data_IF_013352732406
#
_entry.id   IF_013352732406
#
_cell.length_a   1.000
_cell.length_b   1.000
_cell.length_c   1.000
_cell.angle_alpha   90.00
_cell.angle_beta   90.00
_cell.angle_gamma   90.00
#
_symmetry.space_group_name_H-M   'P 1'
#
loop_
_entity.id
_entity.type
_entity.pdbx_description
1 polymer ?
#
# COMPACT_ATOMS: atom_id res chain seq x y z
N UNK A 1 -71.89 19.89 46.86
CA UNK A 1 -71.49 19.35 45.97
C UNK A 1 -71.50 20.50 44.42
N UNK A 2 -70.39 20.23 44.34
CA UNK A 2 -69.60 21.42 43.44
C UNK A 2 -70.39 21.19 41.82
N UNK A 3 -70.67 22.36 40.91
CA UNK A 3 -71.09 22.43 40.00
C UNK A 3 -70.10 23.11 38.65
N UNK A 4 -69.47 22.28 37.92
CA UNK A 4 -68.86 22.25 36.64
C UNK A 4 -69.67 22.35 35.49
N UNK A 5 -69.80 23.32 34.95
CA UNK A 5 -70.74 23.97 33.38
C UNK A 5 -69.33 24.46 32.07
N UNK A 6 -69.04 23.44 31.49
CA UNK A 6 -68.36 24.29 30.05
C UNK A 6 -69.12 24.49 29.05
N UNK A 7 -69.33 26.13 28.29
CA UNK A 7 -70.10 25.95 27.07
C UNK A 7 -69.22 26.34 25.80
N UNK A 8 -69.24 25.44 25.18
CA UNK A 8 -68.49 24.93 24.20
C UNK A 8 -68.99 26.46 22.97
N UNK A 9 -69.43 26.85 23.73
CA UNK A 9 -70.07 27.88 21.89
C UNK A 9 -69.09 29.47 22.18
N UNK A 10 -69.60 29.40 24.18
CA UNK A 10 -68.79 30.97 24.43
C UNK A 10 -67.17 30.63 24.76
N UNK A 11 -66.63 29.10 24.43
CA UNK A 11 -64.84 28.94 25.25
C UNK A 11 -65.01 29.12 26.61
N UNK A 12 -66.24 28.76 27.30
CA UNK A 12 -66.14 29.41 28.44
C UNK A 12 -66.57 28.69 29.67
N UNK A 13 -66.08 28.33 31.00
CA UNK A 13 -66.20 27.43 32.34
C UNK A 13 -66.69 28.14 33.28
N UNK A 14 -68.44 27.61 34.08
CA UNK A 14 -68.55 28.28 34.75
C UNK A 14 -68.70 27.28 36.53
N UNK A 15 -67.75 28.21 37.15
CA UNK A 15 -67.64 26.92 38.08
C UNK A 15 -68.48 27.36 39.41
N UNK A 16 -69.14 26.67 39.98
CA UNK A 16 -69.83 27.00 41.43
C UNK A 16 -69.66 25.86 42.26
N UNK A 17 -68.67 26.39 43.50
CA UNK A 17 -68.14 25.62 44.45
C UNK A 17 -68.24 26.45 45.72
N UNK A 18 -67.57 25.54 46.53
CA UNK A 18 -66.89 26.42 48.12
C UNK A 18 -65.94 27.36 47.93
N UNK A 19 -65.59 28.74 48.12
CA UNK A 19 -64.63 29.85 47.70
C UNK A 19 -63.54 29.33 47.76
N UNK A 20 -63.29 28.26 48.36
CA UNK A 20 -61.57 27.79 48.69
C UNK A 20 -61.18 26.58 47.02
N UNK A 21 -62.41 25.96 47.18
CA UNK A 21 -62.04 25.46 45.47
C UNK A 21 -62.32 26.12 44.54
N UNK A 22 -63.16 26.89 44.02
CA UNK A 22 -63.23 28.00 43.19
C UNK A 22 -61.88 28.42 43.10
N UNK A 23 -61.12 28.95 43.93
CA UNK A 23 -60.31 29.76 43.87
C UNK A 23 -58.65 28.56 43.43
N UNK A 24 -58.59 27.60 43.65
CA UNK A 24 -57.87 26.74 43.49
C UNK A 24 -57.93 26.13 42.10
N UNK A 25 -59.36 25.36 41.86
CA UNK A 25 -59.84 25.56 40.19
C UNK A 25 -59.46 26.67 39.43
N UNK A 26 -59.64 27.91 39.80
CA UNK A 26 -59.08 28.96 39.11
C UNK A 26 -57.95 29.23 39.02
N UNK A 27 -57.37 29.28 39.81
CA UNK A 27 -55.21 28.94 39.49
C UNK A 27 -55.04 27.84 38.89
N UNK A 28 -55.54 26.60 38.96
CA UNK A 28 -55.59 25.31 37.82
C UNK A 28 -55.93 25.14 36.36
N UNK A 29 -57.48 26.66 36.04
CA UNK A 29 -57.25 27.12 34.92
C UNK A 29 -56.42 27.91 34.73
N UNK A 30 -56.25 28.98 35.14
CA UNK A 30 -54.85 29.73 34.33
C UNK A 30 -53.87 29.00 34.10
N UNK A 31 -53.64 28.02 34.69
CA UNK A 31 -52.19 27.15 34.65
C UNK A 31 -52.03 26.52 33.64
N UNK A 32 -53.84 26.14 33.17
CA UNK A 32 -53.67 25.44 31.62
C UNK A 32 -54.25 26.48 30.48
N UNK A 33 -54.71 27.50 30.63
CA UNK A 33 -55.08 28.69 29.89
C UNK A 33 -53.26 29.24 29.56
N UNK A 34 -52.83 28.68 28.26
CA UNK A 34 -52.15 29.33 27.54
C UNK A 34 -52.14 29.72 26.54
N UNK A 35 -51.77 31.45 26.23
CA UNK A 35 -52.38 32.37 25.26
C UNK A 35 -51.54 31.53 24.05
N UNK A 36 -52.18 31.52 22.90
CA UNK A 36 -52.18 31.20 21.28
C UNK A 36 -51.53 32.20 20.58
N UNK A 37 -50.52 32.29 20.16
CA UNK A 37 -50.04 33.66 18.64
C UNK A 37 -50.10 32.63 17.16
N UNK A 38 -50.71 33.50 16.93
CA UNK A 38 -50.43 32.98 15.49
C UNK A 38 -49.22 34.05 14.95
N UNK A 39 -48.23 33.39 14.66
CA UNK A 39 -47.03 34.10 13.69
C UNK A 39 -47.41 33.23 11.63
N UNK A 40 -46.62 34.20 11.14
CA UNK A 40 -46.64 34.37 9.61
C UNK A 40 -44.88 34.16 9.33
N UNK A 41 -44.96 33.47 8.67
CA UNK A 41 -42.95 33.61 8.27
C UNK A 41 -43.58 33.29 6.41
N UNK A 42 -42.57 34.13 5.78
CA UNK A 42 -42.42 34.02 4.40
C UNK A 42 -41.54 33.62 3.72
N UNK A 43 -41.21 32.15 3.75
CA UNK A 43 -39.86 31.79 3.45
C UNK A 43 -39.22 31.97 1.61
N UNK A 44 -38.02 32.49 1.84
CA UNK A 44 -37.57 32.74 0.54
C UNK A 44 -36.57 31.90 -0.60
N UNK A 45 -36.05 31.19 0.18
CA UNK A 45 -35.26 30.49 -0.18
C UNK A 45 -35.61 28.42 -0.05
N UNK A 46 -36.11 28.26 0.85
CA UNK A 46 -36.95 27.26 1.15
C UNK A 46 -38.13 26.88 0.84
N UNK A 47 -38.42 25.76 0.53
CA UNK A 47 -40.24 24.88 0.01
C UNK A 47 -40.71 25.21 0.94
N UNK A 48 -41.72 26.10 1.38
CA UNK A 48 -42.67 25.94 2.36
C UNK A 48 -43.31 24.53 2.66
N UNK A 49 -43.45 23.41 1.92
CA UNK A 49 -44.15 22.21 1.90
C UNK A 49 -42.89 21.12 2.46
N UNK A 50 -41.76 21.26 2.81
CA UNK A 50 -40.47 20.74 3.36
C UNK A 50 -40.58 21.43 4.93
N UNK A 51 -40.54 22.85 4.67
CA UNK A 51 -40.68 23.14 6.18
C UNK A 51 -42.04 22.86 6.77
N UNK A 52 -42.94 22.95 6.27
CA UNK A 52 -44.00 22.45 7.32
C UNK A 52 -44.18 21.50 7.66
N UNK A 53 -43.46 20.26 7.29
CA UNK A 53 -44.05 19.27 7.41
C UNK A 53 -43.15 18.83 8.76
N UNK A 54 -42.13 19.10 8.56
CA UNK A 54 -40.64 19.23 9.81
C UNK A 54 -41.30 19.92 10.92
N UNK A 55 -42.12 20.87 11.06
CA UNK A 55 -42.49 21.79 11.57
C UNK A 55 -43.90 21.07 12.24
N UNK A 56 -44.63 20.78 11.72
CA UNK A 56 -45.98 19.94 12.30
C UNK A 56 -44.71 18.94 13.73
N UNK A 57 -43.66 18.59 13.49
CA UNK A 57 -43.60 17.62 14.15
C UNK A 57 -43.39 18.08 15.67
N UNK A 58 -42.56 19.57 15.49
CA UNK A 58 -42.52 20.23 16.59
C UNK A 58 -43.57 20.79 17.45
N UNK A 59 -44.85 21.18 17.05
CA UNK A 59 -45.90 21.57 17.21
C UNK A 59 -46.76 20.72 18.57
N UNK A 60 -47.23 21.70 19.62
CA UNK A 60 -48.17 21.14 20.81
C UNK A 60 -48.91 20.52 20.43
N UNK A 61 -49.62 19.09 20.37
CA UNK A 61 -50.02 18.68 20.03
C UNK A 61 -51.66 18.75 19.82
N UNK A 62 -51.88 19.48 21.14
CA UNK A 62 -53.62 20.10 21.56
C UNK A 62 -53.74 21.75 21.33
N UNK A 63 -52.92 22.29 20.81
CA UNK A 63 -52.81 23.55 20.85
C UNK A 63 -52.34 24.46 19.77
N UNK A 64 -51.27 23.60 18.74
CA UNK A 64 -50.77 24.11 17.93
C UNK A 64 -51.17 23.65 16.35
N UNK A 65 -51.38 24.55 15.69
CA UNK A 65 -51.74 24.44 14.18
C UNK A 65 -50.68 25.02 13.16
N UNK A 66 -50.59 24.12 12.53
CA UNK A 66 -49.32 24.86 11.09
C UNK A 66 -50.22 24.68 9.18
N UNK A 67 -50.60 26.05 9.32
CA UNK A 67 -51.33 25.71 7.42
C UNK A 67 -49.66 26.29 7.03
N UNK A 68 -50.35 25.63 5.41
CA UNK A 68 -49.43 26.71 4.51
C UNK A 68 -50.14 27.17 3.16
N UNK A 69 -49.38 27.65 2.65
CA UNK A 69 -49.19 28.34 1.33
C UNK A 69 -48.78 28.21 0.28
N UNK A 70 -48.86 27.35 -0.31
CA UNK A 70 -47.50 26.98 -1.24
C UNK A 70 -47.24 28.10 -2.67
N UNK A 71 -48.48 28.79 -3.12
CA UNK A 71 -48.37 29.29 -3.69
C UNK A 71 -47.56 30.98 -3.41
N UNK A 72 -47.86 31.30 -2.49
CA UNK A 72 -47.37 32.10 -2.00
C UNK A 72 -46.04 32.28 -1.30
N UNK A 73 -45.96 30.91 -0.59
CA UNK A 73 -44.51 30.27 0.01
C UNK A 73 -44.70 31.02 1.45
N UNK A 74 -45.67 30.84 2.15
CA UNK A 74 -46.07 31.34 3.09
C UNK A 74 -46.59 30.05 4.52
N UNK A 75 -45.96 30.57 5.39
CA UNK A 75 -46.08 29.14 6.57
C UNK A 75 -46.82 30.12 7.35
N UNK A 76 -47.81 29.64 7.83
CA UNK A 76 -48.52 30.03 9.27
C UNK A 76 -48.64 28.97 10.62
N UNK A 77 -47.92 29.60 11.86
CA UNK A 77 -47.59 28.71 12.86
C UNK A 77 -48.33 29.42 13.74
N UNK A 78 -49.48 28.39 14.79
CA UNK A 78 -49.90 28.83 15.59
C UNK A 78 -49.77 27.70 17.16
N UNK A 79 -49.06 28.55 17.61
CA UNK A 79 -48.61 27.84 19.10
C UNK A 79 -48.39 28.85 20.19
N UNK A 80 -48.05 28.29 21.46
CA UNK A 80 -47.44 28.88 22.97
C UNK A 80 -46.05 29.50 22.42
N UNK A 81 -46.12 31.36 22.91
CA UNK A 81 -44.81 32.16 22.55
C UNK A 81 -43.21 31.44 23.14
N UNK A 82 -43.58 30.82 23.38
CA UNK A 82 -41.98 29.52 23.90
C UNK A 82 -41.80 28.97 22.77
N UNK A 83 -42.42 28.25 22.34
CA UNK A 83 -42.03 27.15 20.88
C UNK A 83 -42.40 28.05 19.41
N UNK A 84 -42.94 29.22 19.11
CA UNK A 84 -42.74 29.82 18.54
C UNK A 84 -41.63 30.70 18.43
N UNK A 85 -40.78 31.26 19.19
CA UNK A 85 -38.92 31.16 19.56
C UNK A 85 -38.08 30.03 18.83
N UNK A 86 -38.32 28.90 19.54
CA UNK A 86 -37.89 27.39 18.81
C UNK A 86 -38.22 27.68 17.67
N UNK A 87 -39.42 27.39 17.11
CA UNK A 87 -39.64 27.65 15.80
C UNK A 87 -38.96 28.91 14.58
N UNK A 88 -38.65 29.93 14.70
CA UNK A 88 -38.79 31.34 14.66
C UNK A 88 -36.62 30.58 14.35
N UNK A 89 -36.44 30.26 15.14
CA UNK A 89 -34.79 30.05 14.87
C UNK A 89 -34.43 28.75 14.03
N UNK A 90 -35.86 27.69 14.18
CA UNK A 90 -35.57 26.53 12.99
C UNK A 90 -35.93 27.33 11.77
N UNK A 91 -37.01 27.77 11.16
CA UNK A 91 -37.49 28.20 10.24
C UNK A 91 -36.15 29.55 9.16
N UNK A 92 -35.49 30.09 10.42
CA UNK A 92 -33.95 30.92 9.77
C UNK A 92 -32.98 30.11 9.73
N UNK A 93 -33.05 28.62 10.15
CA UNK A 93 -32.00 27.85 9.86
C UNK A 93 -32.15 27.70 8.55
N UNK A 94 -33.22 27.23 8.61
CA UNK A 94 -33.55 26.34 7.12
C UNK A 94 -33.75 27.07 5.50
N UNK A 95 -34.15 28.85 6.04
CA UNK A 95 -34.39 29.23 4.78
C UNK A 95 -33.12 30.14 4.76
N UNK A 96 -32.28 29.52 4.43
CA UNK A 96 -30.39 30.08 3.75
C UNK A 96 -30.76 30.09 2.22
N UNK A 97 -29.99 30.62 1.70
CA UNK A 97 -29.90 30.56 -0.27
C UNK A 97 -29.16 29.19 -0.39
N UNK A 98 -29.17 28.65 -1.42
CA UNK A 98 -28.16 27.52 -1.44
C UNK A 98 -27.27 27.86 -2.34
N UNK A 99 -26.44 27.77 -2.47
CA UNK A 99 -24.97 27.70 -3.39
C UNK A 99 -24.69 26.85 -4.20
N UNK A 100 -24.44 27.02 -5.65
CA UNK A 100 -24.02 25.85 -6.12
C UNK A 100 -22.31 25.83 -6.51
N UNK A 101 -21.36 25.20 -6.23
CA UNK A 101 -20.15 25.25 -7.01
C UNK A 101 -19.59 23.87 -7.35
N UNK A 102 -19.03 24.19 -8.86
CA UNK A 102 -18.42 23.04 -9.70
C UNK A 102 -16.84 23.01 -9.03
N UNK A 103 -15.95 22.16 -8.39
CA UNK A 103 -15.02 21.63 -8.50
C UNK A 103 -14.30 20.79 -9.19
N UNK A 104 -13.28 21.25 -10.02
CA UNK A 104 -12.68 20.41 -10.53
C UNK A 104 -11.08 19.79 -9.89
N UNK A 105 -11.61 18.39 -9.80
CA UNK A 105 -10.11 17.84 -9.40
C UNK A 105 -9.10 17.68 -10.16
N UNK A 106 -7.78 17.32 -9.84
CA UNK A 106 -6.63 17.29 -10.63
C UNK A 106 -6.26 16.18 -10.20
N UNK A 107 -5.97 15.43 -8.93
CA UNK A 107 -5.22 14.82 -8.40
C UNK A 107 -6.24 13.45 -8.17
N UNK A 108 -6.92 13.76 -7.27
CA UNK A 108 -8.17 12.75 -6.51
C UNK A 108 -8.74 12.42 -7.51
N UNK A 109 -9.39 11.14 -7.17
CA UNK A 109 -10.79 10.86 -8.22
C UNK A 109 -12.15 11.41 -7.21
N UNK A 110 -13.30 12.19 -8.25
CA UNK A 110 -14.37 12.95 -8.05
C UNK A 110 -15.12 11.60 -7.22
N UNK A 111 -15.32 10.34 -7.58
CA UNK A 111 -15.96 9.37 -7.06
C UNK A 111 -15.54 9.26 -5.66
N UNK A 112 -14.32 9.03 -5.38
CA UNK A 112 -13.73 8.73 -3.90
C UNK A 112 -13.98 9.90 -3.15
N UNK A 113 -14.00 10.93 -3.51
CA UNK A 113 -14.20 12.73 -2.61
C UNK A 113 -15.53 12.29 -2.75
N UNK A 114 -16.65 12.03 -3.69
CA UNK A 114 -17.88 12.06 -3.26
C UNK A 114 -18.30 10.85 -2.06
N UNK A 115 -17.73 9.67 -2.00
CA UNK A 115 -18.37 8.79 -0.83
C UNK A 115 -17.75 9.74 0.61
N UNK A 116 -16.46 10.54 0.24
CA UNK A 116 -16.12 10.80 1.72
C UNK A 116 -17.27 12.37 2.17
N UNK A 117 -17.40 12.77 1.22
CA UNK A 117 -17.92 14.05 0.75
C UNK A 117 -19.42 13.94 1.38
N UNK A 118 -20.04 13.08 1.08
CA UNK A 118 -21.80 12.95 1.13
C UNK A 118 -21.85 12.93 3.03
N UNK A 119 -21.43 12.32 3.81
CA UNK A 119 -21.76 12.64 4.97
C UNK A 119 -21.37 13.86 5.50
N UNK A 120 -21.07 14.67 4.74
CA UNK A 120 -20.63 16.46 5.73
C UNK A 120 -21.67 17.12 5.31
N UNK A 121 -22.21 16.97 4.35
CA UNK A 121 -23.48 17.99 3.61
C UNK A 121 -24.72 18.40 4.68
N UNK A 122 -25.58 18.63 4.25
CA UNK A 122 -26.53 19.10 4.90
C UNK A 122 -27.76 18.14 4.99
N UNK A 123 -28.12 17.35 5.83
CA UNK A 123 -29.09 16.40 5.44
C UNK A 123 -30.33 17.26 5.31
N UNK A 124 -31.12 16.68 3.80
CA UNK A 124 -32.08 17.01 3.07
C UNK A 124 -32.26 18.33 2.35
N UNK A 125 -30.43 18.82 2.56
CA UNK A 125 -30.57 20.32 1.76
C UNK A 125 -29.16 20.15 1.13
N UNK A 126 -28.14 19.81 1.37
CA UNK A 126 -27.46 19.47 0.65
C UNK A 126 -27.29 18.23 -0.61
N UNK A 127 -26.66 18.59 -1.87
CA UNK A 127 -26.78 17.35 -2.99
C UNK A 127 -25.24 17.69 -3.19
N UNK A 128 -24.45 16.17 -3.95
CA UNK A 128 -23.89 16.28 -4.22
C UNK A 128 -23.68 15.49 -5.30
N UNK A 129 -23.17 15.88 -6.97
CA UNK A 129 -23.07 15.04 -7.88
C UNK A 129 -21.64 14.90 -8.38
N UNK A 130 -21.19 13.80 -8.85
CA UNK A 130 -19.76 13.79 -9.89
C UNK A 130 -20.23 13.47 -11.25
N UNK A 131 -19.42 14.04 -11.96
CA UNK A 131 -18.73 13.70 -13.74
C UNK A 131 -17.61 12.76 -13.58
N UNK A 132 -17.74 11.50 -13.42
CA UNK A 132 -16.37 10.82 -13.91
C UNK A 132 -15.69 10.99 -14.96
N UNK A 133 -16.32 11.44 -16.32
CA UNK A 133 -15.73 11.01 -17.34
C UNK A 133 -15.03 12.94 -17.29
N UNK A 134 -15.05 13.78 -16.86
CA UNK A 134 -14.32 15.39 -16.65
C UNK A 134 -14.26 15.65 -15.13
N UNK A 135 -13.93 14.51 -13.98
CA UNK A 135 -13.36 14.61 -13.15
C UNK A 135 -13.76 15.60 -11.86
N UNK A 136 -15.05 16.08 -12.09
CA UNK A 136 -15.44 17.25 -11.80
C UNK A 136 -16.78 16.90 -10.84
N UNK A 137 -16.42 17.44 -9.26
CA UNK A 137 -17.68 17.52 -8.10
C UNK A 137 -18.66 18.56 -8.11
N UNK A 138 -20.18 18.56 -8.45
CA UNK A 138 -20.74 19.46 -8.50
C UNK A 138 -21.51 19.57 -7.42
N UNK A 139 -21.47 20.39 -5.94
CA UNK A 139 -21.82 20.26 -4.70
C UNK A 139 -22.71 21.43 -4.77
N UNK A 140 -24.00 20.97 -3.80
CA UNK A 140 -25.04 22.26 -3.68
C UNK A 140 -25.36 22.49 -2.36
N UNK A 141 -25.03 23.09 -1.28
CA UNK A 141 -25.02 23.36 -0.13
C UNK A 141 -25.21 24.76 0.08
N UNK A 142 -25.68 25.10 1.32
CA UNK A 142 -25.43 26.67 2.31
C UNK A 142 -24.11 27.19 2.03
N UNK A 143 -23.87 28.27 1.92
CA UNK A 143 -22.30 29.03 2.12
C UNK A 143 -21.52 28.58 2.68
N UNK A 144 -21.61 28.29 4.42
CA UNK A 144 -20.53 27.95 5.39
C UNK A 144 -20.29 26.28 4.95
N UNK A 145 -20.78 25.79 4.91
CA UNK A 145 -20.79 24.39 4.22
C UNK A 145 -19.90 23.75 3.24
N UNK A 146 -20.26 24.82 2.23
CA UNK A 146 -19.86 24.44 1.24
C UNK A 146 -17.81 25.24 1.40
N UNK A 147 -17.78 25.82 1.88
CA UNK A 147 -16.37 26.83 2.34
C UNK A 147 -15.63 25.39 3.26
N UNK A 148 -16.47 25.16 4.12
CA UNK A 148 -16.00 23.73 5.14
C UNK A 148 -15.40 22.41 4.25
N UNK A 149 -16.37 22.24 3.18
CA UNK A 149 -16.14 21.02 2.43
C UNK A 149 -15.17 21.37 1.10
N UNK A 150 -14.83 22.78 0.66
CA UNK A 150 -13.91 23.11 0.30
C UNK A 150 -12.22 22.79 0.51
N UNK A 151 -12.21 23.73 1.77
CA UNK A 151 -10.71 23.47 2.60
C UNK A 151 -10.33 21.62 2.83
N UNK A 152 -11.60 20.94 2.58
CA UNK A 152 -11.38 19.69 2.69
C UNK A 152 -11.26 18.94 1.33
N UNK A 153 -12.01 19.34 0.17
CA UNK A 153 -11.12 19.08 -1.26
C UNK A 153 -9.85 19.35 -1.45
N UNK A 154 -9.22 20.49 -1.24
CA UNK A 154 -8.39 21.02 -1.21
C UNK A 154 -6.96 20.09 -0.52
N UNK A 155 -7.69 19.74 0.50
CA UNK A 155 -6.46 19.26 1.70
C UNK A 155 -6.00 17.62 1.11
N UNK A 156 -7.85 16.95 0.57
CA UNK A 156 -7.13 15.73 -0.75
C UNK A 156 -7.04 15.67 -1.57
N UNK A 157 -7.24 16.97 -2.48
CA UNK A 157 -6.45 16.56 -3.89
C UNK A 157 -5.06 17.64 -3.79
N UNK A 158 -4.60 16.54 -3.74
CA UNK A 158 -2.97 16.57 -3.30
C UNK A 158 -2.01 15.97 -4.36
N UNK A 159 -1.00 16.18 -5.33
CA UNK A 159 -0.10 15.43 -5.72
C UNK A 159 0.38 14.15 -4.85
N UNK A 160 0.20 13.26 -5.69
CA UNK A 160 0.67 11.84 -4.74
C UNK A 160 2.11 11.63 -5.41
N UNK A 161 2.82 11.41 -4.11
CA UNK A 161 4.46 11.18 -4.56
C UNK A 161 4.45 9.78 -4.82
N UNK A 162 5.61 10.02 -5.96
CA UNK A 162 5.72 8.36 -6.69
C UNK A 162 7.37 7.81 -5.57
N UNK A 163 7.04 6.61 -5.83
CA UNK A 163 8.42 5.77 -5.68
C UNK A 163 9.12 5.27 -6.61
N UNK A 164 10.39 5.63 -7.03
CA UNK A 164 10.97 4.56 -8.03
C UNK A 164 12.16 3.92 -7.26
N UNK A 165 11.87 2.41 -7.61
CA UNK A 165 11.78 1.50 -6.58
C UNK A 165 12.98 0.16 -8.24
N UNK A 166 14.25 0.65 -7.54
CA UNK A 166 15.81 -0.31 -8.19
C UNK A 166 15.80 -1.26 -7.47
N UNK A 167 15.60 -2.42 -8.08
CA UNK A 167 15.96 -4.00 -7.42
C UNK A 167 17.14 -4.19 -8.30
N UNK A 168 18.41 -4.78 -7.37
CA UNK A 168 19.23 -5.71 -8.20
C UNK A 168 19.74 -6.91 -7.78
N UNK A 169 19.92 -7.64 -8.82
CA UNK A 169 19.77 -9.15 -8.43
C UNK A 169 20.88 -9.98 -8.74
N UNK A 170 21.83 -10.61 -7.85
CA UNK A 170 23.23 -10.83 -7.98
C UNK A 170 22.82 -12.52 -8.01
N UNK A 171 23.66 -12.97 -8.75
CA UNK A 171 23.75 -14.66 -8.61
C UNK A 171 25.50 -14.83 -8.51
N UNK A 172 25.35 -15.41 -7.14
CA UNK A 172 27.05 -15.40 -6.33
C UNK A 172 27.02 -17.12 -6.51
N UNK A 173 27.82 -17.55 -7.20
CA UNK A 173 28.81 -19.21 -7.40
C UNK A 173 30.17 -18.72 -7.11
N UNK A 174 29.80 -19.80 -5.57
CA UNK A 174 31.14 -20.01 -4.77
C UNK A 174 31.61 -21.44 -5.64
N UNK A 175 32.90 -21.54 -5.38
CA UNK A 175 34.22 -22.43 -6.43
C UNK A 175 34.68 -23.16 -5.24
N UNK A 176 34.71 -24.35 -5.28
CA UNK A 176 35.12 -25.48 -4.84
C UNK A 176 36.43 -25.48 -4.15
N UNK A 177 37.53 -24.09 -3.89
CA UNK A 177 38.71 -24.34 -3.51
C UNK A 177 38.43 -23.47 -1.97
N UNK A 178 37.29 -23.21 -1.77
CA UNK A 178 37.40 -22.55 0.10
C UNK A 178 36.62 -23.32 0.42
N UNK A 179 36.66 -24.25 1.11
CA UNK A 179 35.41 -25.07 1.83
C UNK A 179 35.14 -24.72 3.60
N UNK A 180 35.99 -23.81 3.93
CA UNK A 180 35.93 -23.21 4.92
C UNK A 180 34.63 -21.68 4.98
N UNK A 181 33.42 -22.31 5.05
CA UNK A 181 32.50 -20.62 5.46
C UNK A 181 33.25 -19.76 6.10
N UNK A 182 32.77 -18.88 5.72
CA UNK A 182 33.29 -17.45 6.49
C UNK A 182 32.84 -17.13 8.04
N UNK A 183 33.93 -17.86 9.20
CA UNK A 183 33.86 -17.79 10.33
C UNK A 183 33.88 -16.43 10.88
N UNK A 184 33.02 -15.68 10.48
CA UNK A 184 32.00 -14.17 11.34
C UNK A 184 33.26 -14.20 12.51
N UNK A 185 33.06 -14.91 13.05
CA UNK A 185 33.27 -15.15 14.82
C UNK A 185 35.39 -15.05 15.04
N UNK A 186 35.86 -15.38 13.61
CA UNK A 186 37.49 -15.12 13.94
C UNK A 186 37.66 -14.10 13.25
N UNK A 187 36.70 -13.17 12.89
CA UNK A 187 37.06 -11.45 12.53
C UNK A 187 36.49 -11.07 13.80
N UNK A 188 36.24 -10.90 14.81
CA UNK A 188 35.88 -10.33 16.06
C UNK A 188 37.21 -10.25 16.42
N UNK A 189 37.56 -8.71 17.07
CA UNK A 189 38.86 -8.45 17.80
C UNK A 189 38.86 -8.92 19.08
N UNK A 190 39.45 -10.37 18.57
CA UNK A 190 40.38 -10.56 20.04
C UNK A 190 41.97 -10.28 19.66
N UNK A 191 42.62 -10.23 20.69
CA UNK A 191 43.79 -9.25 21.01
C UNK A 191 44.99 -9.38 19.83
N UNK A 192 44.97 -10.59 19.12
CA UNK A 192 46.23 -10.60 18.25
C UNK A 192 45.87 -10.63 16.98
N UNK A 193 44.84 -10.06 16.42
CA UNK A 193 44.78 -9.27 14.84
C UNK A 193 44.05 -8.01 14.72
N UNK A 194 44.73 -7.10 14.65
CA UNK A 194 44.17 -5.42 13.99
C UNK A 194 44.19 -5.44 12.59
N UNK A 195 42.86 -5.92 12.05
CA UNK A 195 42.21 -5.83 10.93
C UNK A 195 41.41 -4.66 10.84
N UNK A 196 40.40 -5.06 11.81
CA UNK A 196 39.28 -3.78 11.90
C UNK A 196 38.96 -2.89 13.31
N UNK A 197 38.92 -1.79 13.01
CA UNK A 197 38.88 -0.66 14.05
C UNK A 197 37.58 -0.82 14.33
N UNK A 198 36.35 -0.68 15.48
CA UNK A 198 35.61 -0.81 15.42
C UNK A 198 35.19 -0.05 16.14
N UNK A 199 34.48 1.19 16.41
CA UNK A 199 34.20 2.54 17.20
C UNK A 199 32.93 1.69 18.31
N UNK A 200 33.69 1.36 19.57
CA UNK A 200 32.33 1.04 20.17
C UNK A 200 31.56 2.18 20.76
N UNK A 201 30.48 2.39 20.43
CA UNK A 201 29.38 3.37 20.99
C UNK A 201 29.11 3.02 22.74
N UNK A 202 29.27 1.53 22.96
CA UNK A 202 27.31 1.48 23.59
C UNK A 202 28.73 -0.07 24.54
N UNK A 203 29.02 0.39 25.73
CA UNK A 203 29.44 -0.56 26.89
C UNK A 203 28.07 -1.21 27.99
N UNK A 204 28.03 -2.52 27.50
CA UNK A 204 26.86 -3.24 28.67
C UNK A 204 27.92 -3.70 29.58
N UNK A 205 28.00 -3.22 30.43
CA UNK A 205 27.92 -3.63 32.37
C UNK A 205 29.58 -4.78 32.34
N UNK A 206 30.04 -4.83 33.40
CA UNK A 206 31.60 -5.08 33.99
C UNK A 206 31.62 -6.27 34.73
N UNK A 207 31.29 -7.49 33.82
CA UNK A 207 31.95 -8.79 34.84
C UNK A 207 32.56 -9.73 33.90
N UNK A 208 33.95 -10.16 34.06
CA UNK A 208 34.68 -11.44 34.14
C UNK A 208 33.85 -12.45 33.98
N UNK A 209 33.28 -13.18 32.42
CA UNK A 209 33.13 -14.49 32.61
C UNK A 209 33.16 -14.74 31.27
N UNK A 210 34.05 -16.32 30.63
CA UNK A 210 34.36 -16.56 29.79
C UNK A 210 32.96 -16.87 28.71
N UNK A 211 31.88 -16.12 28.46
CA UNK A 211 30.78 -16.73 28.27
C UNK A 211 30.25 -15.17 27.44
N UNK A 212 30.08 -15.14 26.09
CA UNK A 212 30.10 -14.35 24.73
C UNK A 212 29.50 -13.10 25.14
N UNK A 213 30.54 -12.01 24.99
CA UNK A 213 30.26 -10.48 24.80
C UNK A 213 29.77 -10.41 23.57
N UNK A 214 28.25 -10.23 23.43
CA UNK A 214 27.38 -9.57 22.04
C UNK A 214 27.45 -7.95 22.11
N UNK A 215 29.19 -7.34 21.71
CA UNK A 215 29.03 -6.15 21.06
C UNK A 215 28.72 -6.25 20.00
N UNK A 216 27.72 -4.79 19.81
CA UNK A 216 27.34 -4.46 18.21
C UNK A 216 27.96 -3.00 17.75
N UNK A 217 28.45 -3.19 16.57
CA UNK A 217 29.45 -1.67 16.39
C UNK A 217 29.15 -1.68 14.58
N UNK A 218 29.70 -0.57 14.55
CA UNK A 218 29.57 0.05 13.19
C UNK A 218 30.41 0.24 12.28
N UNK A 219 30.46 -0.48 10.84
CA UNK A 219 31.53 -0.18 9.97
C UNK A 219 32.17 1.03 9.45
N UNK A 220 32.67 1.37 8.84
CA UNK A 220 33.36 2.72 8.51
C UNK A 220 33.08 2.51 7.33
N UNK A 221 33.18 3.52 6.14
CA UNK A 221 33.03 3.66 4.80
C UNK A 221 34.41 2.91 3.81
N UNK A 222 35.43 3.04 5.23
CA UNK A 222 36.24 2.39 4.34
C UNK A 222 36.52 0.87 4.39
N UNK A 223 35.72 0.31 5.18
CA UNK A 223 35.25 -1.37 5.58
C UNK A 223 34.64 -1.71 4.65
N UNK A 224 33.41 -1.06 4.39
CA UNK A 224 32.97 -1.73 3.08
C UNK A 224 33.66 -1.72 1.79
N UNK A 225 34.46 -1.28 1.51
CA UNK A 225 35.52 -1.24 0.06
C UNK A 225 36.64 -2.58 0.25
N UNK A 226 36.91 -3.18 2.10
CA UNK A 226 37.72 -3.83 2.04
C UNK A 226 37.10 -5.31 2.14
N UNK A 227 35.72 -5.28 2.57
CA UNK A 227 34.60 -6.56 2.94
C UNK A 227 34.55 -7.24 0.99
N UNK A 228 34.16 -5.98 0.43
CA UNK A 228 33.48 -6.67 -0.87
C UNK A 228 34.72 -6.86 -1.68
N UNK A 229 35.98 -6.09 -1.23
CA UNK A 229 37.47 -7.04 -2.51
C UNK A 229 37.90 -8.06 -1.22
N UNK A 230 37.28 -8.57 -0.35
CA UNK A 230 37.81 -10.03 0.02
C UNK A 230 36.84 -11.13 -0.52
N UNK A 231 35.49 -10.18 -0.20
CA UNK A 231 33.97 -11.37 -1.19
C UNK A 231 34.32 -11.37 -2.68
N UNK A 232 34.99 -10.38 -3.18
CA UNK A 232 35.71 -10.43 -4.99
C UNK A 232 36.73 -11.68 -4.96
N UNK A 233 37.32 -12.27 -3.63
CA UNK A 233 38.82 -12.89 -4.05
C UNK A 233 37.75 -14.25 -3.35
N UNK A 234 37.13 -14.45 -2.85
CA UNK A 234 36.22 -15.90 -2.56
C UNK A 234 35.26 -16.75 -3.51
N UNK A 235 34.72 -16.32 -4.04
CA UNK A 235 33.71 -16.51 -5.43
C UNK A 235 33.48 -15.67 -6.96
N UNK A 236 33.06 -16.19 -8.00
CA UNK A 236 32.56 -14.91 -9.05
C UNK A 236 31.15 -14.81 -9.13
N UNK A 237 31.29 -13.67 -8.81
CA UNK A 237 30.00 -12.78 -9.14
C UNK A 237 29.54 -12.46 -10.68
N UNK A 238 27.89 -12.82 -10.67
CA UNK A 238 27.26 -12.62 -11.88
C UNK A 238 26.34 -11.64 -11.21
N UNK A 239 26.45 -10.31 -12.29
CA UNK A 239 24.96 -9.61 -12.05
C UNK A 239 23.35 -10.08 -13.04
N UNK A 240 22.30 -10.51 -12.51
CA UNK A 240 21.87 -11.18 -13.29
C UNK A 240 20.80 -10.19 -13.98
N UNK A 241 20.36 -9.13 -13.48
CA UNK A 241 19.21 -8.05 -14.11
C UNK A 241 19.28 -6.94 -12.57
N UNK A 242 19.06 -5.71 -13.19
CA UNK A 242 18.26 -4.36 -12.66
C UNK A 242 17.63 -3.65 -13.22
N UNK A 243 16.18 -4.69 -13.05
CA UNK A 243 14.88 -4.03 -13.51
C UNK A 243 14.63 -2.16 -12.34
N UNK A 244 14.58 -1.69 -13.28
CA UNK A 244 13.34 -0.23 -12.46
C UNK A 244 12.16 -0.19 -12.91
N UNK A 245 11.38 -0.01 -11.60
CA UNK A 245 9.96 0.59 -11.88
C UNK A 245 9.38 1.72 -10.98
N UNK A 246 8.74 3.38 -11.37
CA UNK A 246 8.16 3.88 -10.51
C UNK A 246 7.10 3.88 -10.41
N UNK A 247 6.47 3.97 -9.07
CA UNK A 247 5.12 3.91 -8.68
C UNK A 247 4.44 4.79 -8.12
N UNK A 248 3.52 5.25 -8.51
CA UNK A 248 2.57 6.06 -7.49
C UNK A 248 2.16 5.37 -5.81
N UNK A 249 1.71 6.02 -4.88
CA UNK A 249 1.84 5.90 -3.44
C UNK A 249 0.46 4.64 -3.55
N UNK A 250 0.95 3.62 -2.84
CA UNK A 250 -0.63 2.44 -2.68
C UNK A 250 -1.24 2.16 -3.90
N UNK A 251 -0.18 2.24 -4.96
CA UNK A 251 -0.72 1.61 -6.03
C UNK A 251 0.25 0.55 -6.54
N UNK A 252 -0.35 -0.90 -7.07
CA UNK A 252 0.46 -1.73 -7.46
C UNK A 252 0.83 -1.65 -9.03
N UNK A 253 2.51 -1.67 -9.18
CA UNK A 253 2.98 -2.15 -10.26
C UNK A 253 3.37 -3.42 -10.15
N UNK A 254 3.81 -3.84 -11.65
CA UNK A 254 4.59 -5.09 -12.25
C UNK A 254 5.32 -4.84 -13.19
N UNK A 255 6.64 -5.20 -13.10
CA UNK A 255 7.41 -5.20 -14.18
C UNK A 255 7.86 -6.94 -14.73
N UNK A 256 8.10 -6.98 -15.86
CA UNK A 256 8.74 -9.07 -16.35
C UNK A 256 9.64 -8.44 -17.68
N UNK A 257 10.94 -9.06 -17.56
CA UNK A 257 11.98 -8.51 -18.00
C UNK A 257 12.47 -9.75 -18.09
N UNK A 258 11.97 -10.89 -19.80
CA UNK A 258 12.09 -12.07 -20.05
C UNK A 258 12.01 -12.32 -21.12
N UNK A 259 11.35 -13.79 -21.25
CA UNK A 259 11.22 -14.39 -22.52
C UNK A 259 9.71 -15.21 -22.28
N UNK A 260 8.61 -15.27 -22.99
CA UNK A 260 7.53 -15.66 -23.45
C UNK A 260 7.93 -16.96 -23.65
N UNK A 261 7.92 -18.73 -23.56
CA UNK A 261 8.41 -19.64 -24.34
C UNK A 261 7.50 -20.49 -24.53
N UNK A 262 7.67 -20.74 -26.00
CA UNK A 262 5.77 -21.63 -26.23
C UNK A 262 6.27 -23.17 -26.05
N UNK A 263 5.47 -23.88 -25.43
CA UNK A 263 6.39 -25.46 -25.28
C UNK A 263 4.71 -26.19 -25.88
N UNK A 264 4.35 -27.37 -26.61
CA UNK A 264 3.54 -27.86 -27.45
C UNK A 264 2.73 -29.05 -26.60
N UNK A 265 1.51 -29.11 -26.01
CA UNK A 265 1.23 -30.33 -25.13
C UNK A 265 0.40 -30.96 -26.34
N UNK A 266 0.10 -32.52 -26.46
CA UNK A 266 -0.34 -33.45 -27.23
C UNK A 266 -1.62 -34.00 -26.19
N UNK A 267 -2.40 -33.99 -26.18
CA UNK A 267 -3.71 -34.93 -25.71
C UNK A 267 -4.42 -35.31 -26.97
N UNK A 268 -4.34 -37.33 -26.26
CA UNK A 268 -4.64 -37.97 -27.42
C UNK A 268 -6.26 -38.03 -26.78
N UNK A 269 -7.35 -38.61 -27.59
CA UNK A 269 -8.58 -38.06 -27.56
C UNK A 269 -8.81 -40.15 -28.19
N UNK A 270 -9.48 -40.99 -28.12
CA UNK A 270 -10.07 -42.28 -27.85
C UNK A 270 -11.38 -41.70 -28.09
N UNK A 271 -11.97 -41.97 -29.41
CA UNK A 271 -13.82 -41.76 -29.05
C UNK A 271 -14.38 -43.66 -29.00
N UNK A 272 -15.33 -43.67 -28.56
CA UNK A 272 -15.89 -45.24 -28.22
C UNK A 272 -16.22 -45.60 -28.96
N UNK A 273 -16.18 -45.29 -30.70
CA UNK A 273 -15.72 -45.27 -31.83
C UNK A 273 -15.04 -44.63 -33.22
N UNK A 274 -13.63 -45.24 -33.16
CA UNK A 274 -12.80 -44.04 -33.82
C UNK A 274 -11.70 -44.34 -33.74
N UNK A 275 -10.61 -44.21 -34.59
CA UNK A 275 -9.45 -43.99 -34.70
C UNK A 275 -8.88 -43.00 -33.52
N UNK A 276 -7.93 -43.36 -32.69
CA UNK A 276 -7.28 -42.25 -31.77
C UNK A 276 -6.72 -40.76 -32.63
N UNK A 277 -7.82 -39.84 -31.88
CA UNK A 277 -7.41 -38.35 -32.25
C UNK A 277 -6.46 -37.61 -31.52
N UNK A 278 -5.15 -37.02 -32.03
CA UNK A 278 -4.49 -36.20 -31.30
C UNK A 278 -4.34 -34.88 -31.43
N UNK A 279 -4.41 -33.96 -30.22
CA UNK A 279 -4.65 -33.01 -30.32
C UNK A 279 -3.45 -32.38 -30.26
N UNK A 280 -2.95 -31.02 -30.68
CA UNK A 280 -1.76 -30.44 -29.75
C UNK A 280 -2.21 -29.04 -29.99
N UNK A 281 -1.91 -29.12 -28.55
CA UNK A 281 -2.39 -27.17 -27.97
C UNK A 281 -0.80 -26.66 -27.74
N UNK A 282 -0.65 -25.80 -28.25
CA UNK A 282 0.60 -24.62 -28.03
C UNK A 282 -0.16 -23.60 -26.05
N UNK A 283 1.30 -24.06 -25.31
CA UNK A 283 1.18 -23.01 -24.42
C UNK A 283 2.86 -22.64 -24.59
N UNK A 284 2.40 -21.20 -23.43
CA UNK A 284 3.10 -20.26 -23.43
C UNK A 284 3.70 -20.24 -21.63
N UNK A 285 5.02 -19.99 -21.23
CA UNK A 285 5.66 -19.59 -20.09
C UNK A 285 6.22 -18.49 -20.56
N UNK A 286 5.76 -17.15 -19.29
CA UNK A 286 7.12 -16.51 -19.10
C UNK A 286 7.98 -16.86 -18.12
N UNK A 287 9.14 -16.88 -18.50
CA UNK A 287 10.62 -16.77 -17.82
C UNK A 287 11.13 -15.49 -17.36
N UNK A 288 12.07 -15.58 -16.46
CA UNK A 288 12.87 -14.09 -16.52
C UNK A 288 12.13 -13.17 -14.91
N UNK A 289 13.05 -12.64 -15.09
CA UNK A 289 12.68 -11.78 -13.67
C UNK A 289 11.10 -11.00 -13.61
N UNK A 290 10.56 -11.26 -12.89
CA UNK A 290 9.20 -10.04 -12.58
C UNK A 290 9.54 -9.57 -11.01
N UNK A 291 8.57 -8.19 -10.70
CA UNK A 291 8.95 -7.71 -9.70
C UNK A 291 7.57 -7.46 -9.46
N UNK A 292 7.29 -7.78 -8.50
CA UNK A 292 5.49 -6.89 -7.81
C UNK A 292 5.82 -5.76 -6.70
N UNK A 293 5.50 -4.77 -6.82
CA UNK A 293 5.46 -4.30 -5.45
C UNK A 293 4.11 -2.97 -5.31
N UNK A 294 4.21 -2.76 -4.19
CA UNK A 294 2.78 -1.66 -3.52
C UNK A 294 3.58 -0.67 -2.90
N UNK A 295 4.37 0.39 -2.93
CA UNK A 295 4.80 1.25 -2.12
C UNK A 295 3.68 1.68 -1.33
N UNK A 296 4.30 1.97 0.24
CA UNK A 296 3.33 3.01 0.73
C UNK A 296 4.26 4.19 1.62
N UNK A 297 4.43 5.15 1.19
CA UNK A 297 4.81 6.43 1.42
C UNK A 297 4.56 6.78 2.95
N UNK A 298 5.34 6.95 3.94
CA UNK A 298 4.96 7.62 5.06
C UNK A 298 5.48 9.29 5.42
N UNK A 299 4.91 9.93 6.00
CA UNK A 299 5.70 11.42 6.03
C UNK A 299 6.56 11.73 7.21
N UNK A 300 7.56 10.42 7.19
CA UNK A 300 8.58 10.64 7.95
C UNK A 300 9.70 10.37 7.00
N UNK A 301 9.28 10.12 5.75
CA UNK A 301 10.37 9.72 4.43
C UNK A 301 10.57 8.25 4.52
N UNK A 302 9.88 7.54 5.72
CA UNK A 302 10.07 5.75 5.24
C UNK A 302 8.92 5.30 4.31
N UNK A 303 9.15 3.96 3.31
CA UNK A 303 8.81 3.53 2.31
C UNK A 303 8.54 2.11 2.94
N UNK A 304 7.32 2.20 3.44
CA UNK A 304 6.55 0.04 3.29
C UNK A 304 6.70 -0.16 2.04
N UNK A 305 7.05 -1.29 1.42
CA UNK A 305 6.55 -1.84 0.46
C UNK A 305 6.48 -3.43 0.74
N UNK A 306 5.41 -3.95 0.06
CA UNK A 306 5.11 -5.41 -0.19
C UNK A 306 5.66 -5.72 -1.66
N UNK A 307 6.58 -6.17 -1.68
CA UNK A 307 7.26 -7.04 -2.81
C UNK A 307 7.08 -8.68 -3.04
N UNK A 308 7.20 -8.75 -4.27
CA UNK A 308 7.30 -10.18 -4.77
C UNK A 308 8.53 -9.93 -5.78
N UNK A 309 9.39 -10.01 -5.93
CA UNK A 309 10.71 -10.53 -7.09
C UNK A 309 10.54 -11.89 -6.84
N UNK A 310 10.50 -12.36 -8.65
CA UNK A 310 10.73 -13.64 -8.80
C UNK A 310 11.75 -13.59 -10.04
N UNK A 311 12.45 -14.69 -10.06
CA UNK A 311 13.42 -14.88 -10.75
C UNK A 311 13.57 -16.61 -11.24
N UNK A 312 13.74 -16.64 -12.88
CA UNK A 312 13.16 -17.47 -13.40
C UNK A 312 14.19 -17.96 -14.88
N UNK A 313 14.61 -19.42 -14.52
CA UNK A 313 15.44 -19.74 -15.97
C UNK A 313 14.56 -21.01 -16.28
N UNK A 314 14.95 -21.01 -17.77
CA UNK A 314 14.71 -22.97 -18.19
C UNK A 314 16.27 -23.85 -18.20
N UNK A 315 16.44 -24.49 -17.71
CA UNK A 315 17.96 -24.81 -17.48
C UNK A 315 17.76 -26.49 -18.42
N UNK A 316 16.76 -26.63 -18.78
CA UNK A 316 16.51 -28.12 -19.14
C UNK A 316 15.33 -28.06 -20.08
N UNK A 317 15.14 -28.84 -21.36
CA UNK A 317 14.09 -29.46 -21.64
C UNK A 317 13.74 -31.10 -21.52
N UNK A 318 12.67 -31.76 -21.28
CA UNK A 318 12.35 -32.96 -21.01
C UNK A 318 11.36 -33.10 -22.61
N UNK A 319 11.91 -34.05 -23.14
CA UNK A 319 11.27 -34.74 -24.60
C UNK A 319 10.36 -35.91 -24.06
N UNK A 320 8.78 -36.06 -24.68
CA UNK A 320 8.41 -36.68 -24.19
C UNK A 320 8.19 -38.10 -25.05
N UNK A 321 7.60 -39.11 -25.08
CA UNK A 321 7.21 -40.20 -26.03
C UNK A 321 7.16 -39.30 -27.28
N UNK A 322 5.95 -38.50 -27.28
CA UNK A 322 6.13 -38.07 -28.64
C UNK A 322 6.35 -37.01 -29.01
N UNK A 323 7.75 -37.05 -28.87
CA UNK A 323 9.00 -36.31 -29.25
C UNK A 323 8.93 -34.64 -29.03
N UNK A 324 7.51 -34.04 -27.79
CA UNK A 324 7.54 -32.60 -27.71
C UNK A 324 8.37 -32.10 -26.92
N UNK A 325 9.40 -31.21 -26.43
CA UNK A 325 10.06 -30.40 -25.61
C UNK A 325 9.43 -29.92 -24.90
N UNK A 326 9.39 -29.98 -23.50
CA UNK A 326 8.53 -29.23 -22.80
C UNK A 326 9.42 -29.17 -21.55
N UNK A 327 9.59 -27.46 -21.29
CA UNK A 327 10.93 -26.92 -20.59
C UNK A 327 10.06 -27.37 -19.32
N UNK A 328 11.51 -27.41 -18.27
CA UNK A 328 11.62 -27.76 -16.61
C UNK A 328 12.23 -26.24 -16.92
N UNK A 329 11.09 -25.03 -15.97
CA UNK A 329 11.38 -23.73 -15.12
C UNK A 329 11.66 -23.72 -13.79
N UNK A 330 13.17 -23.69 -13.68
CA UNK A 330 13.45 -23.30 -12.24
C UNK A 330 12.60 -21.43 -11.65
N UNK A 331 12.32 -21.78 -10.70
CA UNK A 331 11.96 -20.17 -10.12
C UNK A 331 12.38 -20.21 -8.75
N UNK A 332 12.48 -18.75 -8.25
CA UNK A 332 13.21 -18.30 -7.16
C UNK A 332 12.63 -17.24 -6.52
N UNK A 333 11.15 -17.17 -5.78
CA UNK A 333 10.66 -16.39 -5.67
C UNK A 333 10.50 -15.79 -3.52
N UNK A 334 10.50 -14.25 -3.51
CA UNK A 334 10.23 -13.88 -2.16
C UNK A 334 8.82 -13.28 -2.21
N UNK A 335 8.44 -13.46 -1.00
CA UNK A 335 7.71 -12.42 -1.10
C UNK A 335 7.39 -12.22 0.40
N UNK A 336 7.67 -10.17 0.62
CA UNK A 336 7.73 -9.93 1.99
C UNK A 336 7.07 -8.65 1.92
N UNK A 337 6.82 -8.10 3.39
CA UNK A 337 7.06 -6.65 3.50
C UNK A 337 8.19 -5.65 4.47
N UNK A 338 8.95 -5.05 3.60
CA UNK A 338 9.71 -3.91 3.97
C UNK A 338 9.65 -2.60 4.55
N UNK A 339 10.05 -2.19 5.76
CA UNK A 339 10.07 -0.62 5.69
C UNK A 339 11.89 -0.01 5.35
N UNK A 340 11.93 0.82 4.55
CA UNK A 340 13.38 1.33 4.47
C UNK A 340 13.02 3.01 4.46
N UNK A 341 14.22 3.52 4.56
CA UNK A 341 14.38 4.88 4.54
C UNK A 341 14.57 5.31 2.93
N UNK A 342 14.07 6.24 2.32
CA UNK A 342 14.45 6.73 0.64
C UNK A 342 16.02 6.50 0.68
N UNK A 343 16.24 6.16 -0.73
CA UNK A 343 17.41 6.14 -0.63
C UNK A 343 18.79 4.90 -0.06
N UNK A 344 17.97 4.31 0.85
CA UNK A 344 18.57 3.27 1.18
C UNK A 344 18.73 2.05 0.53
N UNK A 345 19.40 1.23 0.38
CA UNK A 345 20.05 -0.19 -0.38
C UNK A 345 19.27 -1.08 0.82
N UNK A 346 18.45 -1.94 0.98
CA UNK A 346 18.64 -2.89 1.69
C UNK A 346 18.32 -4.38 0.79
N UNK A 347 19.06 -5.80 1.88
CA UNK A 347 19.05 -6.72 1.25
C UNK A 347 17.70 -7.63 1.47
N UNK A 348 16.86 -8.28 0.89
CA UNK A 348 15.58 -9.02 1.03
C UNK A 348 16.05 -10.62 1.57
N UNK A 349 17.08 -10.83 0.73
CA UNK A 349 17.10 -12.50 1.38
C UNK A 349 18.42 -12.85 0.36
N UNK A 350 18.74 -14.23 0.74
CA UNK A 350 19.87 -15.04 0.22
C UNK A 350 19.03 -16.15 -0.11
N UNK A 351 18.99 -17.17 -0.95
CA UNK A 351 18.33 -18.44 -1.59
C UNK A 351 19.79 -18.93 -1.80
N UNK A 352 20.06 -19.74 -0.95
CA UNK A 352 21.63 -21.16 -1.14
C UNK A 352 21.55 -22.24 -1.57
N UNK A 353 21.41 -22.22 -2.60
CA UNK A 353 21.33 -23.41 -3.64
C UNK A 353 22.69 -24.56 -3.26
N UNK A 354 22.73 -25.81 -3.19
CA UNK A 354 23.83 -26.70 -3.11
C UNK A 354 23.33 -27.70 -3.76
N UNK A 355 24.66 -27.43 -4.72
CA UNK A 355 24.65 -28.64 -6.38
C UNK A 355 25.74 -29.81 -5.42
N UNK A 356 26.12 -30.75 -5.72
CA UNK A 356 26.53 -31.92 -4.90
C UNK A 356 26.77 -33.13 -6.50
N UNK A 357 27.79 -32.82 -7.49
CA UNK A 357 27.92 -33.65 -8.62
C UNK A 357 29.22 -34.71 -8.01
N UNK A 358 29.07 -35.63 -7.69
CA UNK A 358 29.56 -36.88 -8.28
C UNK A 358 29.40 -37.30 -9.01
N UNK A 359 31.07 -37.63 -9.61
CA UNK A 359 31.42 -38.30 -11.03
C UNK A 359 32.44 -39.21 -10.77
N UNK A 360 32.31 -40.31 -10.06
CA UNK A 360 32.87 -41.68 -10.02
C UNK A 360 33.31 -42.69 -11.21
N UNK A 361 34.34 -42.37 -11.69
CA UNK A 361 34.74 -43.17 -13.24
C UNK A 361 35.57 -45.00 -11.91
N UNK A 362 35.43 -45.59 -12.26
CA UNK A 362 36.04 -47.35 -11.80
C UNK A 362 36.48 -47.97 -12.83
N UNK A 363 37.27 -48.94 -12.82
CA UNK A 363 37.92 -49.78 -13.76
C UNK A 363 36.77 -51.06 -13.01
N UNK A 364 35.88 -51.87 -13.61
CA UNK A 364 35.04 -53.09 -13.12
C UNK A 364 35.90 -54.00 -12.58
N UNK A 365 35.06 -54.65 -11.36
CA UNK A 365 36.23 -55.58 -10.60
C UNK A 365 36.92 -55.13 -9.58
N UNK A 366 38.01 -54.35 -9.96
CA UNK A 366 39.58 -53.96 -9.62
C UNK A 366 39.33 -52.11 -8.82
N UNK A 367 38.14 -52.02 -9.21
CA UNK A 367 37.38 -50.70 -8.70
C UNK A 367 36.82 -50.88 -7.41
N UNK A 368 36.17 -52.06 -6.65
CA UNK A 368 35.49 -52.25 -6.00
C UNK A 368 36.38 -53.50 -4.52
N UNK A 369 37.54 -53.46 -5.09
CA UNK A 369 38.04 -54.31 -3.82
C UNK A 369 37.93 -53.80 -2.41
N UNK A 370 37.72 -53.79 -1.57
CA UNK A 370 38.28 -53.06 -0.01
C UNK A 370 39.67 -52.97 0.16
N UNK A 371 40.01 -51.61 0.56
CA UNK A 371 41.38 -51.31 1.02
C UNK A 371 42.29 -50.75 -0.24
N UNK A 372 42.24 -52.10 -1.25
CA UNK A 372 43.22 -51.58 -2.68
C UNK A 372 42.48 -51.03 -3.81
N UNK A 373 41.03 -51.46 -3.85
CA UNK A 373 40.03 -50.28 -5.21
C UNK A 373 40.51 -48.74 -5.17
N UNK A 374 40.63 -48.20 -3.86
CA UNK A 374 40.79 -46.83 -4.25
C UNK A 374 41.80 -46.18 -5.63
N UNK A 375 43.27 -47.18 -5.74
CA UNK A 375 44.20 -47.13 -6.61
C UNK A 375 43.52 -47.06 -7.96
N UNK A 376 42.42 -47.99 -8.47
CA UNK A 376 41.64 -48.23 -9.67
C UNK A 376 40.54 -47.57 -10.00
N UNK A 377 39.88 -46.40 -9.13
CA UNK A 377 39.14 -45.27 -9.11
C UNK A 377 39.25 -44.22 -9.20
N UNK A 378 38.72 -43.25 -10.19
CA UNK A 378 38.68 -41.79 -9.93
C UNK A 378 37.51 -41.45 -9.27
N UNK A 379 37.65 -40.27 -8.10
CA UNK A 379 36.39 -39.80 -8.06
C UNK A 379 36.36 -38.46 -8.08
N UNK A 380 35.90 -37.62 -9.05
CA UNK A 380 35.42 -36.06 -9.12
C UNK A 380 33.88 -35.73 -7.99
N UNK A 381 34.56 -34.96 -6.88
CA UNK A 381 33.16 -34.34 -6.40
C UNK A 381 33.38 -32.74 -6.93
N UNK A 382 32.40 -32.20 -7.24
CA UNK A 382 32.17 -30.48 -7.49
C UNK A 382 30.90 -30.73 -6.80
N UNK A 383 31.14 -29.16 -6.07
CA UNK A 383 29.85 -29.04 -5.52
C UNK A 383 30.05 -27.23 -5.72
N UNK A 384 28.57 -26.59 -6.36
CA UNK A 384 28.93 -25.83 -7.04
C UNK A 384 27.69 -25.24 -6.22
N UNK A 385 28.09 -24.14 -5.19
CA UNK A 385 27.26 -23.11 -4.75
C UNK A 385 26.57 -22.43 -5.03
N UNK A 386 25.62 -21.76 -5.30
CA UNK A 386 25.31 -20.69 -5.78
C UNK A 386 23.93 -20.03 -4.71
N UNK A 387 24.25 -18.60 -4.84
CA UNK A 387 23.30 -18.04 -4.12
C UNK A 387 22.71 -16.70 -4.52
N UNK A 388 21.38 -16.96 -4.18
CA UNK A 388 20.59 -15.32 -5.00
C UNK A 388 20.05 -13.94 -4.26
N UNK A 389 21.17 -13.04 -4.41
CA UNK A 389 20.88 -11.82 -3.31
C UNK A 389 19.99 -10.88 -4.05
N UNK A 390 19.37 -10.29 -3.70
CA UNK A 390 17.75 -8.87 -4.26
C UNK A 390 18.23 -8.16 -2.87
N UNK A 391 19.11 -7.15 -3.81
CA UNK A 391 19.11 -5.61 -3.70
C UNK A 391 17.72 -4.75 -3.54
N UNK A 392 17.69 -3.85 -2.85
CA UNK A 392 16.18 -3.03 -3.59
C UNK A 392 16.36 -1.50 -2.87
N UNK A 393 16.30 -0.52 -3.81
CA UNK A 393 16.70 1.06 -3.23
C UNK A 393 15.52 1.76 -3.80
N UNK A 394 14.69 1.87 -2.84
CA UNK A 394 13.36 3.21 -3.07
C UNK A 394 14.03 4.39 -3.27
N UNK A 395 13.63 5.28 -3.98
CA UNK A 395 13.63 6.75 -4.16
C UNK A 395 12.51 7.31 -4.21
N UNK A 396 11.78 8.28 -3.27
CA UNK A 396 10.88 9.13 -3.25
C UNK A 396 11.14 10.29 -4.54
N UNK A 397 10.21 10.27 -5.45
CA UNK A 397 10.41 11.35 -6.71
C UNK A 397 9.10 11.99 -6.85
N UNK A 398 9.25 13.32 -7.35
CA UNK A 398 8.11 13.74 -7.72
C UNK A 398 7.77 14.76 -9.11
N UNK A 399 6.94 13.91 -9.64
CA UNK A 399 6.88 14.46 -11.22
C UNK A 399 7.55 16.25 -11.78
N UNK A 400 7.26 17.17 -10.56
CA UNK A 400 7.91 18.61 -11.15
C UNK A 400 9.55 18.52 -11.11
N UNK A 401 10.20 17.34 -10.47
CA UNK A 401 11.63 17.60 -10.96
C UNK A 401 11.93 16.88 -12.20
N UNK A 402 12.26 17.64 -13.44
CA UNK A 402 12.86 16.71 -14.39
C UNK A 402 14.15 15.99 -13.78
N UNK A 403 13.80 15.01 -13.68
CA UNK A 403 15.28 13.42 -13.71
C UNK A 403 16.04 13.53 -14.41
N UNK A 404 17.02 14.15 -13.80
CA UNK A 404 18.31 14.30 -15.13
C UNK A 404 18.96 12.91 -14.38
N UNK A 405 18.82 11.96 -15.34
CA UNK A 405 19.62 10.90 -15.71
C UNK A 405 20.86 10.68 -14.64
N UNK A 406 21.55 11.62 -14.53
CA UNK A 406 23.15 11.58 -14.18
C UNK A 406 23.24 12.43 -12.81
N UNK A 407 21.98 12.49 -12.24
CA UNK A 407 21.95 13.21 -10.95
C UNK A 407 21.65 12.50 -9.77
N UNK A 408 21.51 11.31 -9.83
CA UNK A 408 21.45 9.47 -9.39
C UNK A 408 22.28 9.04 -9.56
N UNK A 409 23.29 9.33 -9.85
CA UNK A 409 24.38 8.30 -10.71
C UNK A 409 25.15 7.58 -8.87
N UNK A 410 24.88 6.86 -8.51
CA UNK A 410 26.11 5.69 -7.69
C UNK A 410 27.14 5.76 -8.40
N UNK A 411 28.38 5.95 -7.44
CA UNK A 411 29.58 5.39 -8.18
C UNK A 411 29.45 4.18 -8.98
N UNK A 412 30.08 4.40 -10.29
CA UNK A 412 29.55 3.40 -11.22
C UNK A 412 31.23 2.81 -10.81
N UNK A 413 30.93 1.49 -10.38
CA UNK A 413 31.76 -0.03 -10.45
C UNK A 413 32.25 0.39 -11.74
N UNK A 414 33.27 0.68 -11.97
CA UNK A 414 34.08 0.46 -13.41
C UNK A 414 34.37 -1.06 -14.00
N UNK A 415 33.80 -1.67 -14.79
CA UNK A 415 34.09 -2.92 -15.30
C UNK A 415 35.56 -3.14 -14.88
N UNK A 416 36.26 -4.38 -14.09
CA UNK A 416 37.45 -4.08 -14.06
C UNK A 416 38.54 -4.56 -15.13
N UNK A 417 39.02 -3.56 -15.21
CA UNK A 417 40.37 -3.33 -16.61
C UNK A 417 40.24 -4.91 -16.60
N UNK A 418 40.23 -6.10 -17.60
CA UNK A 418 40.71 -7.05 -18.05
C UNK A 418 42.08 -6.70 -18.27
N UNK A 419 43.03 -7.16 -17.30
CA UNK A 419 44.46 -7.30 -16.63
C UNK A 419 44.92 -8.93 -18.04
N UNK A 420 44.77 -7.98 -19.50
CA UNK A 420 46.19 -8.63 -20.08
C UNK A 420 47.54 -8.69 -19.41
N UNK A 421 48.28 -9.69 -19.30
CA UNK A 421 49.89 -9.70 -19.14
C UNK A 421 50.02 -9.48 -20.25
N UNK A 422 50.86 -8.86 -20.71
CA UNK A 422 51.94 -8.47 -21.94
C UNK A 422 52.99 -9.54 -22.01
N UNK A 423 52.83 -10.91 -22.77
CA UNK A 423 53.70 -11.70 -23.07
C UNK A 423 55.39 -10.98 -23.27
N UNK A 424 56.25 -11.62 -21.86
CA UNK A 424 57.06 -10.71 -22.28
C UNK A 424 58.32 -11.19 -23.61
N UNK A 425 58.44 -10.33 -24.70
CA UNK A 425 59.25 -10.44 -25.77
C UNK A 425 60.96 -10.87 -25.02
N UNK A 426 61.49 -11.98 -25.50
CA UNK A 426 62.69 -12.09 -24.82
C UNK A 426 64.10 -11.77 -25.59
N UNK A 427 63.54 -10.87 -26.33
CA UNK A 427 64.84 -10.36 -27.24
C UNK A 427 65.19 -8.71 -26.83
N UNK A 428 65.16 -8.01 -25.66
CA UNK A 428 65.52 -6.42 -25.17
C UNK A 428 66.60 -6.88 -24.05
N UNK A 429 68.11 -7.32 -24.11
CA UNK A 429 68.78 -7.67 -23.74
C UNK A 429 70.10 -7.46 -23.79
N UNK A 430 71.16 -6.75 -24.98
CA UNK A 430 72.56 -5.86 -25.03
C UNK A 430 72.45 -4.93 -25.44
N UNK A 431 72.76 -4.25 -24.39
CA UNK A 431 73.25 -2.97 -24.64
C UNK A 431 74.70 -3.11 -25.19
N UNK A 432 74.94 -1.86 -25.74
CA UNK A 432 76.54 -2.09 -26.12
C UNK A 432 77.56 -1.96 -25.24
#
# INVERSE_FOLDING_TARGET
>A
AGKVIADEQSNSIVIEDVPQRVKQLGDYIKAIDIPTETKVYKLQYAAVEMVADKIKEMVSPKIGSVKFDASSNKLFIKDAPKKLKEMDDFVKQIDNPRETRVFQVSYAKAEDLARTITPMLTKDIGNLQFDARSNTVVLTDIPPKIKAIEAVIEALDKNDKEVLIEAKIVQITLSDGYQMGINWEKFWPSAAHKVLTLKNDFSLSSTPSPVSVTTVGTLDRDGYAAVLQLIATFGKSRLLSNPRIAVVNRQEARILVGDNTPYVTSSTTTPATGAPVTAETVNFIDTGVKLHVTPVIHDDGYISMKIKPEVSNIPKTVTTGSKNEIPVVNTSEVETTIRVKDGVTIIIGGLIKDEVKNNRNKIPVLGDIPLVGKAFRSETRSTAKTEIVIFLTPHIISGDVRADPDTYSHPTIKPGKTYYSPVQDPSEGLVP
#
